data_IF_658672681907
#
_entry.id   IF_658672681907
#
_cell.length_a   1.000
_cell.length_b   1.000
_cell.length_c   1.000
_cell.angle_alpha   90.00
_cell.angle_beta   90.00
_cell.angle_gamma   90.00
#
_symmetry.space_group_name_H-M   'P 1'
#
loop_
_entity.id
_entity.type
_entity.pdbx_description
1 polymer ?
#
# COMPACT_ATOMS: atom_id res chain seq x y z
N UNK A 1 -30.55 -8.16 -18.19
CA UNK A 1 -31.37 -9.11 -18.74
C UNK A 1 -32.06 -9.03 -20.07
N UNK A 2 -31.63 -9.89 -21.08
CA UNK A 2 -32.72 -9.09 -22.31
C UNK A 2 -34.10 -9.40 -22.26
N UNK A 3 -34.84 -8.91 -22.67
CA UNK A 3 -36.31 -8.48 -22.34
C UNK A 3 -36.94 -9.69 -22.80
N UNK A 4 -36.40 -10.51 -24.04
CA UNK A 4 -36.67 -11.89 -24.34
C UNK A 4 -36.93 -13.18 -23.02
N UNK A 5 -35.65 -13.06 -22.35
CA UNK A 5 -35.52 -13.73 -21.10
C UNK A 5 -36.31 -13.43 -20.11
N UNK A 6 -36.91 -12.30 -19.58
CA UNK A 6 -37.76 -11.94 -19.09
C UNK A 6 -39.59 -12.38 -19.21
N UNK A 7 -39.73 -12.16 -20.73
CA UNK A 7 -40.68 -12.88 -21.23
C UNK A 7 -41.23 -13.92 -21.18
N UNK A 8 -39.86 -14.76 -21.22
CA UNK A 8 -39.72 -16.58 -21.06
C UNK A 8 -40.41 -16.47 -19.47
N UNK A 9 -39.51 -16.34 -18.80
CA UNK A 9 -40.31 -16.36 -17.56
C UNK A 9 -41.58 -15.77 -17.20
N UNK A 10 -41.98 -14.73 -17.42
CA UNK A 10 -42.90 -14.12 -17.19
C UNK A 10 -44.45 -15.19 -17.97
N UNK A 11 -44.32 -15.57 -18.72
CA UNK A 11 -44.69 -17.03 -19.82
C UNK A 11 -45.14 -17.95 -19.03
N UNK A 12 -43.72 -18.67 -18.33
CA UNK A 12 -43.27 -19.53 -17.30
C UNK A 12 -44.38 -19.70 -16.27
N UNK A 13 -44.37 -18.77 -15.65
CA UNK A 13 -44.75 -18.23 -14.38
C UNK A 13 -46.00 -18.13 -14.14
N UNK A 14 -46.54 -17.44 -15.14
CA UNK A 14 -47.76 -17.05 -15.39
C UNK A 14 -49.01 -18.39 -15.93
N UNK A 15 -48.42 -19.14 -16.44
CA UNK A 15 -48.92 -21.08 -17.02
C UNK A 15 -48.55 -21.76 -15.64
N UNK A 16 -47.28 -21.56 -14.66
CA UNK A 16 -47.56 -22.02 -13.55
C UNK A 16 -48.77 -21.99 -12.59
N UNK A 17 -48.78 -20.12 -12.90
CA UNK A 17 -49.97 -19.83 -11.50
C UNK A 17 -51.52 -20.55 -11.83
N UNK A 18 -51.59 -20.78 -13.37
CA UNK A 18 -52.76 -20.95 -13.98
C UNK A 18 -52.88 -22.71 -13.46
N UNK A 19 -52.13 -23.48 -13.98
CA UNK A 19 -51.98 -24.56 -13.17
C UNK A 19 -52.41 -25.06 -12.05
N UNK A 20 -51.67 -24.28 -11.21
CA UNK A 20 -52.04 -24.60 -9.59
C UNK A 20 -53.15 -23.91 -9.35
N UNK A 21 -54.08 -22.96 -10.05
CA UNK A 21 -55.15 -22.11 -9.75
C UNK A 21 -56.57 -23.28 -10.19
N UNK A 22 -56.04 -24.33 -11.21
CA UNK A 22 -57.24 -25.58 -11.77
C UNK A 22 -57.55 -24.76 -12.94
N UNK A 23 -56.99 -23.95 -13.89
CA UNK A 23 -57.51 -22.75 -14.61
C UNK A 23 -57.06 -23.57 -15.83
N UNK A 24 -55.84 -24.61 -15.80
CA UNK A 24 -55.66 -24.92 -17.20
C UNK A 24 -55.52 -26.35 -16.52
N UNK A 25 -56.22 -27.49 -17.12
CA UNK A 25 -56.78 -28.98 -16.86
C UNK A 25 -55.75 -29.62 -18.05
N UNK A 26 -55.87 -29.36 -18.72
CA UNK A 26 -54.89 -30.70 -20.23
C UNK A 26 -54.24 -29.28 -20.90
N UNK A 27 -52.85 -30.00 -20.83
CA UNK A 27 -51.83 -29.36 -21.83
C UNK A 27 -51.33 -29.99 -22.58
N UNK A 28 -51.49 -29.95 -24.10
CA UNK A 28 -50.85 -30.50 -25.34
C UNK A 28 -49.25 -31.16 -24.92
N UNK A 29 -48.88 -31.75 -25.44
CA UNK A 29 -47.79 -32.32 -24.87
C UNK A 29 -46.53 -31.23 -25.79
N UNK A 30 -46.61 -31.05 -26.61
CA UNK A 30 -46.08 -30.20 -27.85
C UNK A 30 -45.21 -29.00 -26.81
N UNK A 31 -46.89 -28.26 -26.10
CA UNK A 31 -46.52 -27.31 -25.20
C UNK A 31 -45.92 -27.02 -24.08
N UNK A 32 -45.88 -28.67 -23.57
CA UNK A 32 -44.86 -28.90 -22.18
C UNK A 32 -43.37 -29.15 -22.83
N UNK A 33 -43.34 -29.56 -23.81
CA UNK A 33 -41.66 -29.62 -24.56
C UNK A 33 -41.70 -27.84 -24.58
N UNK A 34 -41.91 -27.08 -25.45
CA UNK A 34 -41.80 -25.90 -25.65
C UNK A 34 -41.65 -24.96 -24.66
N UNK A 35 -42.17 -25.31 -23.27
CA UNK A 35 -42.11 -24.86 -21.96
C UNK A 35 -40.52 -24.99 -21.44
N UNK A 36 -40.17 -26.55 -21.54
CA UNK A 36 -39.28 -26.79 -20.71
C UNK A 36 -38.00 -26.21 -21.80
N UNK A 37 -38.27 -26.49 -23.04
CA UNK A 37 -37.09 -26.09 -24.15
C UNK A 37 -36.73 -24.28 -23.86
N UNK A 38 -38.00 -23.76 -23.44
CA UNK A 38 -37.67 -22.21 -23.12
C UNK A 38 -37.30 -22.36 -21.76
N UNK A 39 -37.60 -22.46 -20.89
CA UNK A 39 -36.61 -22.36 -19.24
C UNK A 39 -35.42 -23.55 -19.47
N UNK A 40 -35.16 -23.65 -20.04
CA UNK A 40 -33.42 -24.75 -20.21
C UNK A 40 -32.60 -23.01 -20.74
N UNK A 41 -33.18 -23.11 -21.99
CA UNK A 41 -32.32 -21.87 -22.77
C UNK A 41 -32.46 -20.45 -21.50
N UNK A 42 -33.52 -20.66 -20.74
CA UNK A 42 -33.51 -19.21 -20.03
C UNK A 42 -32.16 -19.40 -18.73
N UNK A 43 -32.47 -21.00 -18.07
CA UNK A 43 -31.13 -21.22 -17.36
C UNK A 43 -29.68 -21.14 -17.69
N UNK A 44 -30.04 -21.74 -19.27
CA UNK A 44 -27.98 -21.44 -20.00
C UNK A 44 -27.84 -20.20 -19.88
N UNK A 45 -28.69 -18.96 -20.40
CA UNK A 45 -28.55 -17.90 -20.52
C UNK A 45 -28.14 -17.28 -19.14
N UNK A 46 -28.96 -17.50 -17.59
CA UNK A 46 -28.95 -16.44 -16.42
C UNK A 46 -27.33 -17.59 -15.54
N UNK A 47 -27.06 -18.33 -16.39
CA UNK A 47 -25.73 -19.12 -15.70
C UNK A 47 -24.53 -18.47 -16.79
N UNK A 48 -24.91 -17.74 -18.26
CA UNK A 48 -23.66 -17.07 -18.38
C UNK A 48 -23.30 -15.64 -18.14
N UNK A 49 -24.51 -15.16 -17.14
CA UNK A 49 -24.81 -13.67 -16.85
C UNK A 49 -24.16 -13.97 -15.86
N UNK A 50 -24.45 -15.02 -14.97
CA UNK A 50 -23.46 -15.23 -13.22
C UNK A 50 -22.15 -15.07 -13.27
N UNK A 51 -21.56 -16.28 -14.49
CA UNK A 51 -20.39 -16.08 -14.90
C UNK A 51 -19.84 -14.86 -15.27
N UNK A 52 -20.56 -13.97 -15.98
CA UNK A 52 -19.39 -12.81 -16.51
C UNK A 52 -19.77 -11.83 -15.25
N UNK A 53 -20.41 -12.00 -14.55
CA UNK A 53 -20.71 -10.89 -12.97
C UNK A 53 -19.92 -11.59 -12.14
N UNK A 54 -19.41 -12.99 -11.99
CA UNK A 54 -18.55 -13.28 -11.31
C UNK A 54 -17.18 -12.69 -11.59
N UNK A 55 -16.64 -12.98 -13.09
CA UNK A 55 -15.68 -12.53 -14.03
C UNK A 55 -15.34 -10.96 -13.31
N UNK A 56 -16.02 -10.39 -14.01
CA UNK A 56 -16.13 -8.89 -13.30
C UNK A 56 -15.66 -8.36 -11.57
N UNK A 57 -16.38 -9.07 -10.60
CA UNK A 57 -15.91 -9.18 -9.47
C UNK A 57 -14.65 -9.53 -9.07
N UNK A 58 -14.25 -10.32 -9.51
CA UNK A 58 -12.92 -11.36 -9.38
C UNK A 58 -11.83 -10.09 -10.05
N UNK A 59 -12.03 -9.69 -10.98
CA UNK A 59 -11.36 -8.74 -11.93
C UNK A 59 -11.21 -7.73 -10.83
N UNK A 60 -12.08 -6.83 -10.13
CA UNK A 60 -12.51 -5.88 -9.50
C UNK A 60 -11.48 -6.26 -8.12
N UNK A 61 -11.47 -7.05 -7.56
CA UNK A 61 -10.73 -7.70 -6.02
C UNK A 61 -9.39 -8.08 -6.67
N UNK A 62 -9.20 -8.08 -7.92
CA UNK A 62 -7.90 -8.64 -8.34
C UNK A 62 -6.77 -7.26 -8.25
N UNK A 63 -7.65 -6.07 -9.23
CA UNK A 63 -6.58 -4.86 -9.39
C UNK A 63 -6.77 -4.42 -7.88
N UNK A 64 -7.84 -4.48 -7.31
CA UNK A 64 -7.31 -3.55 -5.72
C UNK A 64 -6.82 -3.89 -4.79
N UNK A 65 -6.42 -5.22 -5.14
CA UNK A 65 -4.98 -5.59 -4.34
C UNK A 65 -3.61 -5.58 -5.01
N UNK A 66 -3.93 -5.55 -6.39
CA UNK A 66 -2.80 -5.37 -7.41
C UNK A 66 -2.30 -3.90 -6.68
N UNK A 67 -3.10 -2.90 -6.84
CA UNK A 67 -2.86 -1.51 -6.78
C UNK A 67 -2.02 -1.33 -5.44
N UNK A 68 -3.11 -2.00 -4.10
CA UNK A 68 -2.13 -2.07 -2.98
C UNK A 68 -0.65 -2.54 -2.88
N UNK A 69 -0.91 -3.69 -3.34
CA UNK A 69 0.78 -4.21 -3.57
C UNK A 69 1.95 -3.70 -4.12
N UNK A 70 1.45 -3.03 -5.18
CA UNK A 70 2.54 -1.57 -6.01
C UNK A 70 2.39 -0.32 -4.97
N UNK A 71 1.44 0.05 -4.53
CA UNK A 71 1.81 0.97 -3.77
C UNK A 71 2.93 0.71 -2.36
N UNK A 72 2.85 -0.59 -1.97
CA UNK A 72 3.85 -0.67 -1.06
C UNK A 72 5.02 -1.08 -0.98
N UNK A 73 5.17 -1.75 -2.25
CA UNK A 73 6.07 -2.10 -3.07
C UNK A 73 7.41 -1.15 -3.56
N UNK A 74 6.27 0.45 -4.01
CA UNK A 74 6.97 1.67 -4.28
C UNK A 74 7.67 1.91 -3.76
N UNK A 75 6.58 2.20 -2.00
CA UNK A 75 7.31 2.63 -1.05
C UNK A 75 8.52 1.86 -0.47
N UNK A 76 8.71 0.47 -0.10
CA UNK A 76 10.10 -0.03 -0.14
C UNK A 76 11.22 0.60 -1.35
N UNK A 77 11.12 0.67 -2.27
CA UNK A 77 11.98 1.06 -2.98
C UNK A 77 12.27 2.61 -2.92
N UNK A 78 11.22 3.16 -2.60
CA UNK A 78 11.58 4.63 -2.59
C UNK A 78 12.85 4.56 -1.26
N UNK A 79 12.62 3.91 -0.45
CA UNK A 79 13.71 3.73 1.00
C UNK A 79 15.24 3.63 0.40
N UNK A 80 15.10 3.01 -0.88
CA UNK A 80 16.57 3.38 -1.62
C UNK A 80 16.67 4.19 -2.64
N UNK A 81 15.95 5.43 -2.54
CA UNK A 81 15.96 6.34 -3.68
C UNK A 81 16.17 5.68 -5.25
N UNK A 82 15.35 4.26 -5.36
CA UNK A 82 14.91 4.19 -6.54
C UNK A 82 13.32 4.08 -6.71
N UNK A 83 13.19 4.71 -8.45
CA UNK A 83 11.92 4.73 -8.88
C UNK A 83 11.66 3.51 -9.55
N UNK A 84 10.39 3.17 -9.33
CA UNK A 84 10.11 1.66 -10.03
C UNK A 84 8.91 2.11 -11.09
N UNK A 85 8.62 1.57 -12.23
CA UNK A 85 7.32 0.93 -12.76
C UNK A 85 6.94 -0.02 -13.15
N UNK A 86 5.97 -0.24 -13.40
CA UNK A 86 4.97 -1.76 -13.57
C UNK A 86 6.11 -2.99 -14.54
N UNK A 87 6.54 -2.60 -15.37
CA UNK A 87 7.00 -3.34 -16.76
C UNK A 87 8.61 -3.71 -15.51
N UNK A 88 9.20 -2.75 -14.88
CA UNK A 88 10.64 -3.16 -14.09
C UNK A 88 10.12 -4.26 -12.74
N UNK A 89 8.93 -3.70 -12.29
CA UNK A 89 8.55 -4.53 -11.20
C UNK A 89 9.31 -5.64 -10.38
N UNK A 90 9.01 -7.20 -11.24
CA UNK A 90 9.61 -8.43 -10.53
C UNK A 90 11.05 -8.12 -10.89
N UNK A 91 11.62 -7.64 -11.88
CA UNK A 91 12.92 -7.57 -11.99
C UNK A 91 13.70 -6.54 -10.97
N UNK A 92 13.37 -5.73 -10.67
CA UNK A 92 14.01 -4.64 -9.63
C UNK A 92 14.10 -5.56 -8.17
N UNK A 93 12.71 -5.82 -7.67
CA UNK A 93 12.33 -6.25 -6.89
C UNK A 93 13.02 -7.93 -6.97
N UNK A 94 13.29 -8.82 -7.35
CA UNK A 94 14.28 -9.52 -7.13
C UNK A 94 15.51 -9.30 -6.90
N UNK A 95 16.00 -8.12 -7.66
CA UNK A 95 17.51 -8.08 -7.56
C UNK A 95 18.22 -7.17 -6.50
N UNK A 96 16.73 -6.22 -5.64
CA UNK A 96 16.83 -5.02 -4.45
C UNK A 96 17.18 -6.08 -3.14
N UNK A 97 16.06 -6.84 -3.49
CA UNK A 97 15.26 -7.67 -2.22
C UNK A 97 15.31 -9.19 -1.86
N UNK A 98 15.02 -9.61 -3.12
CA UNK A 98 15.43 -11.01 -2.78
C UNK A 98 17.01 -11.45 -3.13
N UNK A 99 17.25 -11.04 -4.11
CA UNK A 99 18.80 -11.64 -4.33
C UNK A 99 20.07 -10.62 -3.10
N UNK A 100 19.75 -9.79 -3.06
CA UNK A 100 20.28 -9.37 -1.48
C UNK A 100 19.65 -10.07 -0.19
N UNK A 101 19.01 -11.34 0.03
CA UNK A 101 18.65 -11.50 0.95
C UNK A 101 17.88 -11.01 2.24
N UNK A 102 17.17 -10.20 2.08
CA UNK A 102 16.13 -8.67 2.34
C UNK A 102 15.01 -9.60 2.55
N UNK A 103 14.25 -10.31 1.97
CA UNK A 103 13.35 -10.95 1.77
C UNK A 103 13.35 -12.05 1.38
N UNK A 104 12.69 -13.14 1.57
CA UNK A 104 12.62 -14.46 1.72
C UNK A 104 11.61 -15.00 -0.03
N UNK A 105 12.23 -15.79 -0.80
CA UNK A 105 12.09 -15.96 -2.30
C UNK A 105 10.63 -15.81 -2.20
N UNK A 106 9.77 -16.51 -1.11
CA UNK A 106 8.39 -16.44 -1.13
C UNK A 106 7.24 -15.21 -1.58
N UNK A 107 7.69 -14.15 -0.92
CA UNK A 107 7.45 -12.90 -1.58
C UNK A 107 7.48 -12.95 -3.09
N UNK A 108 8.55 -13.01 -3.77
CA UNK A 108 8.72 -12.95 -4.86
C UNK A 108 7.39 -13.79 -6.08
N UNK A 109 7.69 -14.53 -5.69
CA UNK A 109 6.14 -15.60 -6.59
C UNK A 109 4.76 -14.94 -5.99
N UNK A 110 4.70 -15.04 -4.77
CA UNK A 110 3.37 -14.28 -4.46
C UNK A 110 3.20 -12.68 -5.13
N UNK A 111 4.05 -11.93 -5.61
CA UNK A 111 4.16 -11.05 -6.11
C UNK A 111 4.06 -10.89 -7.98
N UNK A 112 4.61 -12.24 -8.13
CA UNK A 112 4.59 -12.60 -9.52
C UNK A 112 3.58 -13.24 -9.88
N UNK A 113 2.68 -14.17 -9.09
CA UNK A 113 1.74 -14.58 -9.02
C UNK A 113 0.34 -13.24 -9.33
N UNK A 114 0.20 -11.94 -8.22
CA UNK A 114 -0.37 -11.41 -8.45
C UNK A 114 -0.31 -10.59 -9.60
N UNK A 115 0.97 -10.14 -10.25
CA UNK A 115 1.15 -9.61 -11.47
C UNK A 115 0.27 -10.58 -12.44
N UNK A 116 0.53 -12.06 -12.61
CA UNK A 116 0.31 -12.78 -13.31
C UNK A 116 -1.05 -12.90 -13.51
N UNK A 117 -1.91 -12.53 -12.21
CA UNK A 117 -3.76 -12.13 -12.12
C UNK A 117 -3.96 -11.22 -12.93
N UNK A 118 -2.99 -9.99 -12.50
CA UNK A 118 -3.40 -9.01 -12.79
C UNK A 118 -3.73 -8.65 -14.67
N UNK A 119 -2.68 -9.44 -15.21
CA UNK A 119 -2.37 -9.35 -16.44
C UNK A 119 -3.80 -10.85 -17.30
N UNK A 120 -3.90 -11.62 -16.39
CA UNK A 120 -5.15 -12.99 -17.12
C UNK A 120 -5.81 -12.93 -15.99
N UNK A 121 -6.89 -12.35 -15.74
CA UNK A 121 -8.24 -12.60 -14.97
C UNK A 121 -8.55 -13.87 -14.87
N UNK A 122 -8.46 -14.43 -15.78
CA UNK A 122 -9.49 -15.76 -15.94
C UNK A 122 -8.12 -16.75 -15.43
N UNK A 123 -7.52 -16.72 -14.93
CA UNK A 123 -6.68 -18.20 -14.67
C UNK A 123 -6.99 -18.06 -13.03
N UNK A 124 -8.33 -17.36 -12.59
CA UNK A 124 -8.16 -17.59 -10.64
C UNK A 124 -9.75 -18.87 -11.16
N UNK A 125 -10.09 -19.48 -12.54
CA UNK A 125 -10.83 -20.43 -12.46
C UNK A 125 -10.44 -21.66 -12.33
N UNK A 126 -8.62 -22.04 -12.27
CA UNK A 126 -7.69 -22.95 -11.78
C UNK A 126 -7.84 -23.73 -10.43
N UNK A 127 -8.23 -24.64 -10.49
CA UNK A 127 -8.31 -25.90 -8.71
C UNK A 127 -7.53 -25.24 -7.53
N UNK A 128 -6.12 -24.50 -8.05
CA UNK A 128 -5.02 -24.45 -7.53
C UNK A 128 -5.10 -22.41 -7.25
N UNK A 129 -5.97 -22.15 -7.37
CA UNK A 129 -5.95 -20.18 -7.27
C UNK A 129 -7.56 -20.58 -6.68
N UNK A 130 -7.49 -20.53 -5.26
CA UNK A 130 -8.34 -19.90 -4.53
C UNK A 130 -8.48 -18.35 -4.02
N UNK A 131 -9.62 -17.37 -4.22
CA UNK A 131 -9.56 -16.30 -3.74
C UNK A 131 -8.94 -16.18 -2.17
N UNK A 132 -9.28 -17.21 -1.51
CA UNK A 132 -8.99 -17.16 -0.07
C UNK A 132 -7.72 -17.11 -0.07
N UNK A 133 -7.08 -17.57 -0.67
CA UNK A 133 -5.55 -18.54 -1.18
C UNK A 133 -4.84 -17.09 -1.17
N UNK A 134 -5.63 -16.60 -2.19
CA UNK A 134 -4.74 -15.44 -2.81
C UNK A 134 -4.65 -13.89 -1.93
N UNK A 135 -6.26 -13.41 -1.17
CA UNK A 135 -6.09 -13.05 0.01
C UNK A 135 -5.25 -12.74 1.28
N UNK A 136 -5.25 -14.62 1.40
CA UNK A 136 -3.58 -14.65 2.67
C UNK A 136 -2.69 -14.10 2.25
N UNK A 137 -2.22 -14.81 0.90
CA UNK A 137 -1.08 -14.63 0.26
C UNK A 137 -0.21 -13.52 0.35
N UNK A 138 -1.15 -12.22 0.12
CA UNK A 138 -1.17 -10.99 -0.21
C UNK A 138 -1.03 -9.82 0.77
N UNK A 139 -1.92 -10.55 2.10
CA UNK A 139 -2.03 -9.83 3.19
C UNK A 139 -0.42 -9.73 4.06
N UNK A 140 -0.47 -11.38 3.73
CA UNK A 140 1.07 -11.86 4.41
C UNK A 140 2.78 -10.86 4.00
N UNK A 141 2.50 -10.72 2.34
CA UNK A 141 3.10 -9.92 1.87
C UNK A 141 3.21 -8.32 2.04
N UNK A 142 1.53 -7.78 2.23
CA UNK A 142 1.86 -6.33 2.72
C UNK A 142 2.25 -6.05 3.89
N UNK A 143 2.10 -7.07 5.74
CA UNK A 143 2.86 -7.14 6.10
C UNK A 143 4.43 -7.39 6.51
N UNK A 144 4.51 -8.13 5.93
CA UNK A 144 6.20 -8.37 5.46
C UNK A 144 6.84 -7.04 4.78
N UNK A 145 6.17 -6.00 3.96
CA UNK A 145 6.68 -5.30 3.59
C UNK A 145 6.48 -3.78 4.48
N UNK A 146 5.40 -3.74 4.90
CA UNK A 146 5.38 -3.01 6.19
C UNK A 146 6.53 -2.97 6.87
N UNK A 147 6.40 -4.44 7.88
CA UNK A 147 7.38 -4.56 8.77
C UNK A 147 9.00 -3.91 8.48
N UNK A 148 9.45 -4.28 6.88
CA UNK A 148 10.41 -3.61 6.27
C UNK A 148 10.80 -2.37 6.35
N UNK A 149 9.25 -1.79 5.64
CA UNK A 149 9.43 -0.41 5.62
C UNK A 149 9.57 0.50 7.34
N UNK A 150 8.91 0.00 8.03
CA UNK A 150 8.94 0.73 9.61
C UNK A 150 10.40 0.40 10.26
N UNK A 151 10.97 -0.59 9.64
CA UNK A 151 12.48 -1.34 10.76
C UNK A 151 13.30 -0.23 10.08
N UNK A 152 13.33 0.03 8.30
CA UNK A 152 14.44 1.12 8.08
C UNK A 152 13.71 2.44 8.40
N UNK A 153 12.63 2.76 8.45
CA UNK A 153 12.42 4.37 8.52
C UNK A 153 12.95 4.53 10.11
N UNK A 154 12.57 3.22 11.19
CA UNK A 154 13.43 3.49 12.60
C UNK A 154 14.95 3.59 12.60
N UNK A 155 16.17 2.84 12.11
CA UNK A 155 16.70 3.02 11.41
C UNK A 155 17.71 3.96 11.49
N UNK A 156 16.83 4.43 10.25
CA UNK A 156 16.99 6.11 9.28
C UNK A 156 16.71 6.58 10.50
N UNK A 157 15.83 7.09 11.54
CA UNK A 157 15.65 7.88 12.16
C UNK A 157 16.94 8.03 13.46
N UNK A 158 17.31 6.85 13.53
CA UNK A 158 18.34 6.80 14.55
C UNK A 158 19.88 7.74 14.05
N UNK A 159 20.19 6.98 12.61
CA UNK A 159 21.44 7.77 12.14
C UNK A 159 20.99 9.10 11.91
N UNK A 160 19.79 9.73 11.94
CA UNK A 160 20.01 11.15 11.44
C UNK A 160 19.47 12.22 12.99
N UNK A 161 19.86 11.29 13.66
CA UNK A 161 19.94 12.38 14.75
C UNK A 161 21.25 12.20 15.77
N UNK A 162 21.11 13.53 16.37
CA UNK A 162 22.45 13.85 17.22
C UNK A 162 22.15 14.31 18.69
N UNK A 163 22.48 13.75 19.47
CA UNK A 163 22.13 14.21 20.95
C UNK A 163 23.20 15.19 21.54
N UNK A 164 22.56 16.14 22.20
CA UNK A 164 23.53 17.24 22.59
C UNK A 164 23.36 17.19 23.97
N UNK A 165 24.35 17.75 24.79
CA UNK A 165 24.49 18.24 26.25
C UNK A 165 24.40 19.47 26.02
N UNK A 166 22.94 20.51 26.27
CA UNK A 166 23.83 21.87 26.44
C UNK A 166 23.40 22.78 27.66
N UNK A 167 24.45 23.02 28.40
CA UNK A 167 24.06 23.63 29.74
C UNK A 167 23.43 22.98 30.32
N UNK A 168 23.79 21.74 30.67
CA UNK A 168 22.62 20.44 31.45
C UNK A 168 21.26 20.21 30.90
N UNK A 169 21.06 20.33 29.74
CA UNK A 169 20.11 20.13 29.09
C UNK A 169 20.40 19.11 27.90
N UNK A 170 19.28 18.19 28.04
CA UNK A 170 19.01 17.17 26.81
C UNK A 170 18.73 17.73 25.69
N UNK A 171 19.39 18.14 24.50
CA UNK A 171 18.66 18.74 23.32
C UNK A 171 18.99 17.44 22.15
N UNK A 172 18.08 17.47 21.15
CA UNK A 172 18.08 16.60 19.79
C UNK A 172 18.10 17.51 18.64
N UNK A 173 19.20 16.76 17.54
CA UNK A 173 19.15 17.61 16.29
C UNK A 173 18.47 16.61 15.82
N UNK A 174 17.59 16.76 14.67
CA UNK A 174 17.28 15.54 13.29
C UNK A 174 17.34 16.56 12.16
N UNK A 175 17.91 15.49 11.64
CA UNK A 175 18.86 15.46 10.13
C UNK A 175 17.49 14.94 8.89
N UNK A 176 16.92 15.74 8.34
CA UNK A 176 15.94 15.30 7.24
C UNK A 176 17.09 16.18 6.09
N UNK A 177 16.45 15.22 4.58
CA UNK A 177 17.30 15.63 3.42
C UNK A 177 17.68 17.42 3.24
N UNK A 178 16.80 18.27 3.74
CA UNK A 178 17.03 19.90 3.03
C UNK A 178 17.11 20.52 4.47
N UNK A 179 16.71 19.52 5.72
CA UNK A 179 15.65 20.49 6.90
C UNK A 179 16.77 19.80 7.95
N UNK A 180 16.71 21.11 8.99
CA UNK A 180 17.08 19.83 10.34
C UNK A 180 15.68 20.57 11.33
N UNK A 181 15.38 19.51 12.57
CA UNK A 181 14.91 20.50 13.43
C UNK A 181 15.91 20.51 14.69
N UNK A 182 15.92 20.91 15.45
CA UNK A 182 16.59 21.68 16.51
C UNK A 182 15.42 21.23 17.46
N UNK A 183 15.83 20.89 18.53
CA UNK A 183 14.85 20.58 20.16
C UNK A 183 15.98 21.19 21.45
N UNK A 184 15.39 22.23 21.34
CA UNK A 184 16.16 23.11 22.79
C UNK A 184 16.19 22.19 24.23
N UNK A 185 15.26 21.52 24.09
CA UNK A 185 14.82 20.41 25.20
C UNK A 185 13.87 19.81 25.33
N UNK A 186 14.53 18.33 25.58
CA UNK A 186 13.91 16.70 24.81
C UNK A 186 12.65 16.79 26.14
N UNK A 187 12.76 17.53 27.20
CA UNK A 187 11.62 16.93 28.30
C UNK A 187 10.82 18.57 27.97
N UNK A 188 11.05 19.59 27.34
CA UNK A 188 9.91 20.66 27.06
C UNK A 188 10.09 20.75 25.50
N UNK A 189 9.24 20.50 24.64
CA UNK A 189 9.13 20.28 23.45
C UNK A 189 8.45 21.80 22.65
N UNK A 190 7.89 22.63 23.61
CA UNK A 190 7.49 24.18 22.98
C UNK A 190 8.53 24.49 22.24
N UNK A 191 9.72 24.38 22.60
CA UNK A 191 11.00 25.11 21.60
C UNK A 191 11.61 24.06 20.80
N UNK A 192 11.18 23.94 19.91
CA UNK A 192 11.66 23.43 18.36
C UNK A 192 11.91 24.94 17.55
N UNK A 193 13.63 24.63 16.74
CA UNK A 193 13.56 25.39 15.99
C UNK A 193 13.74 24.65 14.26
N UNK A 194 13.41 25.21 13.62
CA UNK A 194 13.13 24.74 12.24
C UNK A 194 14.77 25.65 11.19
N UNK A 195 15.31 24.67 10.88
CA UNK A 195 16.45 25.52 9.41
C UNK A 195 16.88 24.99 8.21
N UNK A 196 16.75 25.40 7.53
CA UNK A 196 17.54 24.96 6.02
C UNK A 196 19.00 23.99 6.25
N UNK A 197 19.03 23.24 5.72
CA UNK A 197 20.78 22.39 5.54
C UNK A 197 21.44 22.89 4.19
N UNK A 198 22.10 23.36 3.98
CA UNK A 198 22.76 23.39 2.67
C UNK A 198 23.76 22.83 2.94
N UNK A 199 24.18 22.68 1.15
CA UNK A 199 25.12 21.25 0.81
C UNK A 199 26.79 21.35 1.76
N UNK A 200 27.26 22.51 1.90
CA UNK A 200 28.18 23.01 2.60
C UNK A 200 28.11 22.81 4.33
N UNK A 201 27.03 22.62 4.59
CA UNK A 201 26.11 22.24 5.98
C UNK A 201 26.24 23.50 7.02
N UNK A 202 26.08 24.78 5.82
CA UNK A 202 25.38 25.57 6.86
C UNK A 202 24.22 25.75 6.96
N UNK A 203 23.95 26.39 8.00
CA UNK A 203 22.44 26.48 8.39
C UNK A 203 21.73 28.20 8.18
N UNK A 204 20.75 28.10 7.31
CA UNK A 204 19.77 29.09 7.01
C UNK A 204 18.39 29.29 7.15
N UNK A 205 17.70 30.61 7.20
CA UNK A 205 16.45 30.36 7.48
C UNK A 205 16.14 29.72 8.50
N UNK A 206 16.88 29.86 9.53
CA UNK A 206 16.44 29.88 11.09
C UNK A 206 15.10 30.12 11.53
N UNK A 207 13.84 29.57 12.08
CA UNK A 207 12.75 29.82 12.29
C UNK A 207 12.21 29.06 13.22
N UNK A 208 11.43 29.89 13.97
CA UNK A 208 10.72 28.51 15.37
C UNK A 208 9.68 27.84 14.58
N UNK A 209 9.70 26.40 15.64
CA UNK A 209 8.77 25.61 14.52
C UNK A 209 8.33 24.94 15.92
N UNK A 210 7.36 23.74 15.64
CA UNK A 210 6.62 23.13 16.64
C UNK A 210 6.58 21.74 16.36
N UNK A 211 6.34 21.07 17.50
CA UNK A 211 5.90 19.64 16.82
C UNK A 211 4.98 18.57 16.33
N UNK A 212 4.23 19.65 15.71
CA UNK A 212 2.99 18.87 14.94
C UNK A 212 3.56 18.85 13.32
N UNK A 213 4.54 19.97 13.29
CA UNK A 213 5.32 20.09 11.73
C UNK A 213 6.54 19.34 12.03
N UNK A 214 7.36 19.16 12.84
CA UNK A 214 8.24 17.98 13.24
C UNK A 214 7.34 16.64 12.53
N UNK A 215 6.72 16.10 13.47
CA UNK A 215 5.86 15.09 13.46
C UNK A 215 5.43 14.89 11.73
N UNK A 216 5.15 15.62 10.94
CA UNK A 216 5.14 15.83 9.15
C UNK A 216 5.77 15.26 9.21
N UNK A 217 7.08 16.21 9.07
CA UNK A 217 8.70 15.52 8.61
C UNK A 217 9.18 13.90 9.07
N UNK A 218 8.22 13.56 10.13
CA UNK A 218 8.99 12.31 10.22
C UNK A 218 8.01 11.48 9.58
N UNK A 219 6.76 11.50 9.60
CA UNK A 219 5.62 10.69 8.65
C UNK A 219 6.50 10.89 7.53
N UNK A 220 6.91 11.53 6.54
CA UNK A 220 7.37 11.26 5.19
C UNK A 220 8.49 10.46 5.48
N UNK A 221 9.41 10.67 6.72
CA UNK A 221 10.41 9.83 6.37
C UNK A 221 11.96 9.97 5.43
N UNK A 222 11.54 11.16 5.26
CA UNK A 222 12.96 11.75 4.15
C UNK A 222 14.07 12.00 5.17
N UNK A 223 14.68 11.01 6.25
CA UNK A 223 15.82 11.59 6.85
C UNK A 223 17.01 11.75 5.91
N UNK A 224 18.22 12.28 6.47
CA UNK A 224 19.43 12.40 5.84
C UNK A 224 20.54 12.01 7.24
N UNK A 225 21.15 11.13 6.55
CA UNK A 225 22.34 10.71 7.66
C UNK A 225 23.25 12.04 8.08
N UNK A 226 23.51 11.87 9.03
CA UNK A 226 24.41 12.80 9.66
C UNK A 226 25.82 12.87 9.20
N UNK A 227 26.68 13.20 8.09
CA UNK A 227 27.56 13.27 7.66
C UNK A 227 28.58 14.22 7.74
N UNK A 228 29.80 14.40 8.61
CA UNK A 228 30.94 14.66 8.75
C UNK A 228 30.83 16.51 9.09
N UNK A 229 30.39 16.77 10.25
CA UNK A 229 29.60 18.55 10.60
C UNK A 229 30.73 19.03 10.84
N UNK A 230 30.49 20.27 10.52
CA UNK A 230 31.77 21.28 9.88
C UNK A 230 32.03 22.21 11.33
N UNK A 231 33.10 22.77 11.60
CA UNK A 231 33.24 23.99 12.70
C UNK A 231 31.92 25.25 12.56
N UNK A 232 31.67 25.55 11.17
CA UNK A 232 30.99 26.29 10.24
C UNK A 232 29.58 26.10 11.51
N UNK A 233 28.94 24.28 11.29
CA UNK A 233 27.94 23.91 11.70
C UNK A 233 27.84 24.25 13.12
N UNK A 234 28.70 23.69 14.05
CA UNK A 234 28.81 24.23 15.63
C UNK A 234 28.93 25.42 16.16
N UNK A 235 29.47 26.42 15.32
CA UNK A 235 29.66 27.60 14.95
C UNK A 235 27.76 28.06 15.26
N UNK A 236 27.07 27.96 14.34
CA UNK A 236 25.71 28.28 14.34
C UNK A 236 24.45 27.65 15.55
N UNK A 237 24.94 26.42 15.63
CA UNK A 237 24.66 25.74 16.78
C UNK A 237 24.77 26.81 18.09
N UNK A 238 26.28 27.52 18.14
CA UNK A 238 26.47 28.22 19.52
C UNK A 238 25.77 29.41 19.64
N UNK A 239 25.54 30.25 18.11
CA UNK A 239 24.41 31.22 18.14
C UNK A 239 22.94 31.12 18.45
N UNK A 240 22.65 29.49 17.78
CA UNK A 240 21.32 29.19 18.01
C UNK A 240 20.72 29.27 19.66
N UNK A 241 21.58 28.31 20.07
CA UNK A 241 21.49 28.15 21.86
C UNK A 241 22.54 29.24 22.69
N UNK A 242 22.96 30.23 22.37
CA UNK A 242 23.29 31.48 23.07
C UNK A 242 24.56 30.75 24.12
N UNK A 243 25.47 29.94 23.51
CA UNK A 243 26.16 29.42 24.42
C UNK A 243 27.64 28.42 23.78
N UNK A 244 29.17 28.16 24.01
CA UNK A 244 29.75 27.78 23.81
C UNK A 244 30.22 26.09 24.31
N UNK A 245 29.23 26.07 25.53
CA UNK A 245 28.69 24.41 26.58
C UNK A 245 28.04 24.02 25.91
N UNK A 246 28.22 23.60 24.64
CA UNK A 246 27.86 22.24 23.72
C UNK A 246 28.74 20.75 23.77
N UNK A 247 27.98 20.10 24.41
CA UNK A 247 28.71 18.75 24.34
C UNK A 247 28.13 17.30 23.22
N UNK A 248 28.39 16.58 22.44
CA UNK A 248 27.64 15.84 21.78
C UNK A 248 27.97 14.56 22.92
N UNK A 249 26.80 14.05 22.70
CA UNK A 249 26.17 12.34 23.51
C UNK A 249 26.68 11.54 22.49
N UNK A 250 27.58 10.72 22.57
CA UNK A 250 28.27 9.41 22.13
C UNK A 250 27.64 8.48 22.77
N UNK A 251 26.69 7.44 21.86
CA UNK A 251 26.24 5.96 22.52
C UNK A 251 26.54 4.94 21.69
#
# INVERSE_FOLDING_TARGET
>A
LDKKLIDILEKAVGNWKKYEYGEMKDVAPKEVQEMLSNVFKFVEEIEKVYEKAEIKSHEKIINDLYNQVFLITKEAFNLHNLKINEKELLKLFKKHLIDTDILEKKFYEILKDIVTLKQNPKKLKTESFTIEKFNKDVRSYLSCLNSYINRNKLENSKKSKINLLVEEKDSEIIFFKQKIFIIEDIKDKEKIIKADLQKNQNLINIEKSNIDELKKYEKEGNYSEVLNLNAEFFSKLEEIFGTSNIKVKLY
#
